data_IF_898205030360
#
_entry.id   IF_898205030360
#
_cell.length_a   1.000
_cell.length_b   1.000
_cell.length_c   1.000
_cell.angle_alpha   90.00
_cell.angle_beta   90.00
_cell.angle_gamma   90.00
#
_symmetry.space_group_name_H-M   'P 1'
#
loop_
_entity.id
_entity.type
_entity.pdbx_description
1 polymer ?
#
# COMPACT_ATOMS: atom_id res chain seq x y z
N UNK A 1 7.28 -12.01 -17.82
CA UNK A 1 7.26 -10.41 -16.74
C UNK A 1 8.04 -9.47 -17.24
N UNK A 2 7.30 -8.65 -17.84
CA UNK A 2 7.59 -7.28 -18.72
C UNK A 2 7.97 -6.67 -18.02
N UNK A 3 8.44 -5.03 -17.98
CA UNK A 3 8.75 -3.80 -17.41
C UNK A 3 8.54 -2.78 -18.57
N UNK A 4 7.19 -1.76 -17.93
CA UNK A 4 6.74 -1.13 -18.97
C UNK A 4 6.81 0.24 -18.44
N UNK A 5 6.60 1.33 -19.15
CA UNK A 5 6.31 2.78 -18.75
C UNK A 5 5.25 3.97 -19.12
N UNK A 6 4.71 4.32 -17.89
CA UNK A 6 3.62 5.30 -18.69
C UNK A 6 3.68 6.80 -18.85
N UNK A 7 4.16 7.18 -19.56
CA UNK A 7 4.10 8.86 -19.46
C UNK A 7 3.02 9.43 -18.75
N UNK A 8 3.16 10.45 -17.69
CA UNK A 8 1.94 11.04 -17.18
C UNK A 8 2.06 12.52 -18.13
N UNK A 9 0.81 13.22 -17.61
CA UNK A 9 0.63 14.58 -18.66
C UNK A 9 1.45 15.85 -18.10
N UNK A 10 2.13 15.28 -16.44
CA UNK A 10 2.88 16.71 -15.78
C UNK A 10 4.29 15.99 -16.55
N UNK A 11 5.00 15.26 -17.53
CA UNK A 11 6.28 14.60 -17.89
C UNK A 11 6.83 13.71 -17.05
N UNK A 12 6.22 13.11 -16.20
CA UNK A 12 7.05 12.18 -15.22
C UNK A 12 6.54 10.90 -16.03
N UNK A 13 6.99 9.72 -16.00
CA UNK A 13 7.11 8.74 -16.37
C UNK A 13 7.13 7.40 -14.80
N UNK A 14 5.88 6.62 -14.96
CA UNK A 14 5.77 5.40 -14.22
C UNK A 14 6.66 4.23 -14.51
N UNK A 15 7.12 3.31 -13.70
CA UNK A 15 7.50 2.17 -13.68
C UNK A 15 6.52 0.93 -13.92
N UNK A 16 6.03 0.13 -14.27
CA UNK A 16 5.31 -1.32 -13.66
C UNK A 16 5.90 -2.40 -14.44
N UNK A 17 5.34 -3.27 -13.38
CA UNK A 17 6.08 -4.80 -13.89
C UNK A 17 4.61 -4.92 -14.27
N UNK A 18 4.44 -5.79 -15.87
CA UNK A 18 3.43 -5.92 -16.70
C UNK A 18 3.59 -7.77 -16.54
N UNK A 19 2.47 -8.69 -16.12
CA UNK A 19 2.36 -9.77 -16.61
C UNK A 19 1.18 -10.25 -16.20
N UNK A 20 0.36 -11.95 -17.50
CA UNK A 20 -0.74 -11.97 -17.63
C UNK A 20 -1.99 -11.48 -18.37
N UNK A 21 -2.52 -11.64 -18.45
CA UNK A 21 -3.63 -11.69 -19.55
C UNK A 21 -4.86 -11.58 -18.60
N UNK A 22 -6.35 -11.34 -18.71
CA UNK A 22 -7.50 -10.87 -18.65
C UNK A 22 -7.72 -9.97 -17.91
N UNK A 23 -8.73 -10.02 -16.67
CA UNK A 23 -9.32 -8.33 -16.21
C UNK A 23 -8.03 -7.89 -15.57
N UNK A 24 -7.89 -6.39 -15.53
CA UNK A 24 -6.33 -5.80 -14.96
C UNK A 24 -6.78 -6.04 -13.61
N UNK A 25 -5.08 -6.27 -12.91
CA UNK A 25 -5.26 -5.63 -11.59
C UNK A 25 -3.86 -5.02 -11.08
N UNK A 26 -4.12 -3.95 -11.21
CA UNK A 26 -3.31 -2.43 -10.29
C UNK A 26 -2.97 -3.09 -9.15
N UNK A 27 -1.65 -3.10 -8.60
CA UNK A 27 -1.12 -3.05 -7.55
C UNK A 27 -0.05 -2.08 -7.25
N UNK A 28 -0.47 -1.29 -6.09
CA UNK A 28 0.16 -0.01 -5.65
C UNK A 28 0.54 -0.57 -4.33
N UNK A 29 2.36 -0.15 -4.24
CA UNK A 29 2.79 -0.37 -3.10
C UNK A 29 2.64 0.55 -1.62
N UNK A 30 3.25 0.43 -0.67
CA UNK A 30 3.17 1.39 0.05
C UNK A 30 4.69 1.98 0.35
N UNK A 31 4.35 3.29 1.04
CA UNK A 31 5.64 4.13 1.15
C UNK A 31 7.04 3.78 1.17
N UNK A 32 7.61 4.14 0.15
CA UNK A 32 9.10 3.84 0.03
C UNK A 32 9.36 1.96 -0.41
N UNK A 33 8.31 1.52 -1.31
CA UNK A 33 8.24 -0.20 -1.18
C UNK A 33 8.41 0.31 -2.83
N UNK A 34 8.64 -0.94 -3.77
CA UNK A 34 8.90 -1.06 -5.22
C UNK A 34 7.65 -2.35 -5.57
N UNK A 35 7.58 -2.47 -6.79
CA UNK A 35 6.88 -3.71 -7.46
C UNK A 35 7.68 -4.85 -7.30
N UNK A 36 9.01 -4.88 -7.23
CA UNK A 36 9.95 -6.18 -6.89
C UNK A 36 9.67 -7.06 -5.81
N UNK A 37 9.25 -6.09 -4.46
CA UNK A 37 8.75 -6.70 -3.31
C UNK A 37 7.78 -7.57 -3.78
N UNK A 38 6.94 -7.53 -4.81
CA UNK A 38 5.71 -8.50 -4.79
C UNK A 38 5.97 -9.07 -5.88
N UNK A 39 7.24 -9.33 -6.45
CA UNK A 39 7.47 -10.39 -7.28
C UNK A 39 6.42 -11.79 -7.62
N UNK A 40 6.62 -12.56 -6.60
CA UNK A 40 5.99 -13.39 -6.09
C UNK A 40 4.59 -13.77 -6.31
N UNK A 41 3.95 -12.69 -5.75
CA UNK A 41 2.51 -12.37 -5.37
C UNK A 41 2.28 -11.65 -7.08
N UNK A 42 2.99 -11.43 -7.98
CA UNK A 42 2.55 -10.75 -9.16
C UNK A 42 2.61 -12.01 -10.02
N UNK A 43 3.44 -12.83 -10.09
CA UNK A 43 3.89 -14.33 -10.44
C UNK A 43 2.36 -15.31 -10.08
N UNK A 44 2.24 -15.34 -9.10
CA UNK A 44 0.58 -16.13 -9.10
C UNK A 44 -0.57 -15.55 -9.15
N UNK A 45 -0.67 -14.21 -8.98
CA UNK A 45 -2.11 -13.59 -9.54
C UNK A 45 -2.14 -13.60 -11.29
N UNK A 46 -0.77 -13.35 -11.65
CA UNK A 46 -1.01 -13.70 -13.56
C UNK A 46 -1.40 -14.76 -13.77
N UNK A 47 -1.97 -15.61 -13.15
CA UNK A 47 -2.67 -16.85 -13.64
C UNK A 47 -4.65 -16.88 -14.13
N UNK A 48 -4.59 -15.37 -13.44
CA UNK A 48 -6.23 -15.11 -13.36
C UNK A 48 -6.47 -13.90 -13.70
N UNK A 49 -5.43 -13.17 -13.65
CA UNK A 49 -5.28 -11.45 -13.65
C UNK A 49 -4.00 -10.96 -15.10
N UNK A 50 -4.34 -10.10 -15.02
CA UNK A 50 -3.74 -9.17 -16.01
C UNK A 50 -3.17 -7.97 -15.10
N UNK A 51 -2.05 -8.59 -14.36
CA UNK A 51 -1.37 -7.73 -13.09
C UNK A 51 -0.41 -6.56 -13.50
N UNK A 52 -0.54 -5.80 -13.05
CA UNK A 52 0.24 -4.18 -13.33
C UNK A 52 0.77 -4.01 -11.92
N UNK A 53 2.14 -3.96 -11.95
CA UNK A 53 2.36 -3.57 -10.07
C UNK A 53 3.60 -2.42 -10.50
N UNK A 54 2.51 -1.62 -10.07
CA UNK A 54 3.37 -0.29 -9.74
C UNK A 54 4.76 0.26 -9.39
N UNK A 55 5.60 0.80 -9.74
CA UNK A 55 6.46 2.06 -8.84
C UNK A 55 5.52 2.97 -9.36
N UNK A 56 5.53 3.75 -7.55
CA UNK A 56 4.65 5.26 -7.85
C UNK A 56 5.68 6.09 -7.84
N UNK A 57 5.45 7.28 -8.02
CA UNK A 57 6.35 8.38 -8.39
C UNK A 57 7.43 8.58 -7.17
N UNK A 58 8.23 8.73 -7.72
CA UNK A 58 9.75 8.77 -6.93
C UNK A 58 10.10 7.33 -6.49
N UNK A 59 9.35 6.54 -6.39
CA UNK A 59 9.79 4.86 -6.11
C UNK A 59 10.37 3.94 -7.20
N UNK A 60 11.36 3.11 -6.71
CA UNK A 60 11.54 1.75 -7.62
C UNK A 60 12.23 2.47 -8.98
N UNK A 61 11.52 1.75 -10.20
CA UNK A 61 12.46 2.07 -11.27
C UNK A 61 11.60 3.33 -11.73
N UNK A 62 10.70 3.83 -11.10
CA UNK A 62 9.65 5.52 -12.13
C UNK A 62 10.58 6.23 -11.53
N UNK A 63 10.53 7.35 -12.50
CA UNK A 63 11.14 8.65 -12.40
C UNK A 63 10.93 9.27 -10.94
N UNK A 64 12.13 10.49 -10.22
CA UNK A 64 11.98 11.32 -9.12
C UNK A 64 11.67 12.70 -9.71
N UNK A 65 11.05 12.79 -9.87
CA UNK A 65 10.46 14.39 -10.13
C UNK A 65 10.60 14.95 -8.33
N UNK A 66 11.32 16.25 -8.49
CA UNK A 66 11.29 17.16 -7.17
C UNK A 66 9.96 17.56 -6.48
N UNK A 67 8.92 16.71 -7.45
CA UNK A 67 7.30 17.05 -7.06
C UNK A 67 6.68 16.44 -7.42
N UNK A 68 5.04 16.38 -6.70
CA UNK A 68 4.45 15.68 -6.59
C UNK A 68 4.41 14.40 -5.24
N UNK A 69 4.76 15.03 -4.58
CA UNK A 69 5.23 13.71 -2.97
C UNK A 69 3.60 14.40 -2.20
N UNK A 70 2.69 14.12 -2.49
CA UNK A 70 1.27 14.24 -2.03
C UNK A 70 0.13 12.74 -2.54
N UNK A 71 -0.49 12.24 -1.33
CA UNK A 71 -1.20 11.36 -1.67
C UNK A 71 -2.32 11.56 -2.89
N UNK A 72 -2.62 12.50 -3.01
CA UNK A 72 -3.66 13.32 -4.23
C UNK A 72 -3.02 13.12 -5.43
N UNK A 73 -1.38 13.36 -5.67
CA UNK A 73 -1.20 13.40 -6.60
C UNK A 73 -0.77 11.91 -7.08
N UNK A 74 -0.07 10.91 -5.87
CA UNK A 74 -0.06 9.61 -6.41
C UNK A 74 -1.83 8.78 -6.81
N UNK A 75 -3.13 9.42 -6.24
CA UNK A 75 -3.97 9.02 -6.49
C UNK A 75 -4.58 9.61 -8.32
N UNK A 76 -4.12 10.66 -8.38
CA UNK A 76 -3.84 11.39 -10.06
C UNK A 76 -3.21 10.58 -10.88
N UNK A 77 -1.82 10.07 -10.57
CA UNK A 77 -0.55 9.54 -11.46
C UNK A 77 -1.29 7.99 -11.74
N UNK A 78 -2.35 7.17 -10.45
CA UNK A 78 -3.17 6.10 -10.77
C UNK A 78 -3.97 5.89 -11.94
N UNK A 79 -5.00 7.53 -12.19
CA UNK A 79 -6.10 7.82 -12.89
C UNK A 79 -5.33 7.88 -14.45
N UNK A 80 -4.11 8.84 -14.38
CA UNK A 80 -4.01 8.61 -15.55
C UNK A 80 -3.15 7.61 -16.39
N UNK A 81 -2.83 6.93 -15.14
CA UNK A 81 -2.24 5.31 -15.77
C UNK A 81 -3.21 4.67 -16.41
N UNK A 82 -4.73 4.55 -15.42
CA UNK A 82 -5.64 3.76 -16.18
C UNK A 82 -5.99 4.68 -17.04
N UNK A 83 -5.97 5.56 -17.86
CA UNK A 83 -6.81 5.78 -18.77
C UNK A 83 -5.81 6.14 -19.81
N UNK A 84 -4.26 5.85 -19.91
CA UNK A 84 -3.37 5.90 -20.69
C UNK A 84 -3.29 4.51 -20.96
N UNK A 85 -3.58 3.62 -20.30
CA UNK A 85 -3.53 2.28 -20.56
C UNK A 85 -5.01 1.70 -21.30
N UNK A 86 -5.79 2.54 -21.10
CA UNK A 86 -7.28 2.21 -21.59
C UNK A 86 -7.84 1.31 -21.13
N UNK A 87 -7.84 0.86 -19.72
CA UNK A 87 -8.21 0.08 -18.61
C UNK A 87 -9.95 0.37 -18.52
N UNK A 88 -10.80 0.02 -19.05
CA UNK A 88 -12.26 0.26 -19.28
C UNK A 88 -12.64 -0.67 -17.44
N UNK A 89 -12.23 -0.99 -17.00
CA UNK A 89 -12.19 -1.83 -15.51
C UNK A 89 -11.15 -2.48 -14.84
N UNK A 90 -10.86 -2.07 -13.74
CA UNK A 90 -10.33 -2.74 -12.83
C UNK A 90 -10.38 -3.05 -11.55
N UNK A 91 -9.48 -4.14 -11.42
CA UNK A 91 -9.46 -4.60 -9.97
C UNK A 91 -8.01 -3.81 -8.87
N UNK A 92 -7.74 -3.47 -8.52
CA UNK A 92 -6.98 -2.25 -6.93
C UNK A 92 -6.81 -3.24 -6.16
N UNK A 93 -4.86 -3.43 -5.81
CA UNK A 93 -4.83 -4.15 -4.50
C UNK A 93 -3.75 -2.86 -4.20
N UNK A 94 -4.07 -2.47 -2.57
CA UNK A 94 -2.82 -1.32 -2.21
C UNK A 94 -2.37 -1.75 -0.81
N UNK A 95 -1.14 -1.57 -0.60
CA UNK A 95 -0.63 -2.28 0.28
C UNK A 95 -0.35 -0.24 1.45
N UNK A 96 -0.81 -0.54 2.87
CA UNK A 96 -0.11 0.63 3.76
C UNK A 96 -0.84 1.54 2.93
N UNK A 97 0.47 3.00 2.64
CA UNK A 97 0.07 3.98 2.04
C UNK A 97 -0.64 3.73 0.39
N UNK A 98 -0.72 2.48 0.15
CA UNK A 98 -1.10 2.06 -1.39
C UNK A 98 -2.57 2.16 -1.06
N UNK A 99 -3.37 1.81 0.12
CA UNK A 99 -4.85 1.90 0.76
C UNK A 99 -4.98 3.30 0.40
N UNK A 100 -4.56 4.22 0.87
CA UNK A 100 -4.83 5.92 0.93
C UNK A 100 -4.79 5.97 -0.36
N UNK A 101 -4.01 5.85 -1.10
CA UNK A 101 -3.59 6.25 -2.34
C UNK A 101 -5.26 5.60 -3.42
N UNK A 102 -5.83 4.12 -2.74
CA UNK A 102 -7.12 3.93 -3.46
C UNK A 102 -8.22 4.20 -2.60
N UNK A 103 -8.19 5.18 -1.91
CA UNK A 103 -8.72 6.22 -1.06
C UNK A 103 -9.10 7.16 -1.62
N UNK A 104 -8.05 7.66 -1.26
CA UNK A 104 -7.62 9.37 -2.40
C UNK A 104 -8.43 9.29 -4.43
N UNK A 105 -8.34 8.22 -5.11
CA UNK A 105 -8.22 8.10 -6.01
C UNK A 105 -10.03 7.78 -6.13
N UNK A 106 -10.53 7.12 -5.27
CA UNK A 106 -12.66 6.75 -5.05
C UNK A 106 -12.83 8.54 -4.42
N UNK A 107 -12.22 8.92 -3.71
CA UNK A 107 -12.91 10.58 -3.30
C UNK A 107 -13.08 11.36 -4.47
N UNK A 108 -11.55 11.42 -5.77
CA UNK A 108 -11.69 12.47 -6.62
C UNK A 108 -12.35 11.54 -7.98
N UNK A 109 -12.29 10.41 -8.15
CA UNK A 109 -12.77 10.26 -9.58
C UNK A 109 -14.04 8.58 -9.47
N UNK A 110 -14.56 8.40 -7.69
CA UNK A 110 -15.66 7.65 -7.97
C UNK A 110 -14.81 6.45 -7.81
N UNK A 111 -16.26 5.09 -8.08
CA UNK A 111 -15.60 4.09 -8.50
C UNK A 111 -16.28 2.91 -9.04
N UNK A 112 -16.86 3.69 -10.14
CA UNK A 112 -17.69 2.88 -11.33
C UNK A 112 -16.62 2.26 -12.13
N UNK A 113 -15.16 2.68 -12.12
CA UNK A 113 -14.26 1.73 -12.88
C UNK A 113 -14.02 0.88 -12.23
N UNK A 114 -14.09 0.21 -11.04
CA UNK A 114 -13.63 -0.64 -10.29
C UNK A 114 -13.89 -1.52 -10.12
N UNK A 115 -13.48 -2.80 -9.97
CA UNK A 115 -14.10 -3.93 -9.68
C UNK A 115 -14.02 -4.75 -8.45
N UNK A 116 -13.11 -4.87 -8.14
CA UNK A 116 -12.53 -5.44 -6.72
C UNK A 116 -11.59 -4.78 -6.25
N UNK A 117 -11.69 -4.80 -4.87
CA UNK A 117 -10.60 -4.13 -3.96
C UNK A 117 -9.80 -5.47 -3.14
N UNK A 118 -8.14 -4.80 -2.84
CA UNK A 118 -7.93 -5.67 -1.64
C UNK A 118 -6.98 -4.72 -1.03
N UNK A 119 -7.87 -4.38 0.15
CA UNK A 119 -6.95 -3.54 0.73
C UNK A 119 -5.69 -4.20 2.44
N UNK A 120 -4.24 -3.67 1.80
CA UNK A 120 -3.74 -4.63 2.85
C UNK A 120 -3.13 -3.69 3.92
N UNK A 121 -3.32 -4.05 4.65
CA UNK A 121 -2.98 -2.92 6.13
C UNK A 121 -2.58 -1.73 5.95
N UNK A 122 -3.42 -0.79 6.59
CA UNK A 122 -3.08 0.57 6.92
C UNK A 122 -4.33 1.03 7.53
N UNK A 123 -4.16 1.83 8.11
CA UNK A 123 -4.99 2.65 9.13
C UNK A 123 -5.88 3.70 8.53
N UNK A 124 -7.58 3.77 8.74
CA UNK A 124 -8.28 4.50 8.79
C UNK A 124 -8.14 6.08 8.68
N UNK A 125 -7.19 6.34 9.68
CA UNK A 125 -6.76 7.46 9.67
C UNK A 125 -5.35 7.42 10.37
N UNK A 126 -4.57 8.26 10.31
CA UNK A 126 -3.51 8.17 11.80
C UNK A 126 -3.40 8.99 12.72
N UNK A 127 -3.76 9.66 12.93
CA UNK A 127 -3.81 10.26 14.13
C UNK A 127 -5.79 10.42 14.74
N UNK A 128 -5.03 10.27 16.35
CA UNK A 128 -6.49 10.40 17.05
C UNK A 128 -6.96 11.91 17.18
N UNK A 129 -8.42 11.67 17.30
CA UNK A 129 -9.27 13.44 17.67
C UNK A 129 -9.11 13.27 19.21
N UNK A 130 -9.01 14.38 19.77
CA UNK A 130 -9.32 14.77 21.34
C UNK A 130 -10.95 14.41 21.74
N UNK A 131 -11.61 14.75 20.64
CA UNK A 131 -12.52 13.93 20.86
C UNK A 131 -13.62 12.60 21.09
N UNK A 132 -12.60 11.66 20.84
CA UNK A 132 -13.03 10.62 20.19
C UNK A 132 -13.58 9.58 21.99
N UNK A 133 -13.71 8.86 21.47
CA UNK A 133 -14.38 7.73 22.37
C UNK A 133 -12.99 6.64 22.80
N UNK A 134 -12.71 6.13 23.54
CA UNK A 134 -11.89 5.49 23.89
C UNK A 134 -11.99 3.78 22.79
N UNK A 135 -13.22 3.37 22.21
CA UNK A 135 -13.78 2.69 21.48
C UNK A 135 -13.27 2.85 20.13
N UNK A 136 -13.51 3.86 19.36
CA UNK A 136 -13.30 4.62 18.76
C UNK A 136 -11.95 4.61 17.98
N UNK A 137 -10.93 5.37 19.50
CA UNK A 137 -9.65 4.96 19.51
C UNK A 137 -9.11 3.63 18.99
N UNK A 138 -9.67 2.61 19.58
CA UNK A 138 -9.19 1.20 19.49
C UNK A 138 -9.83 0.76 18.00
N UNK A 139 -10.56 1.48 17.74
CA UNK A 139 -11.23 0.86 16.53
C UNK A 139 -10.47 1.44 15.70
N UNK A 140 -10.30 2.76 15.13
CA UNK A 140 -9.31 3.17 14.04
C UNK A 140 -7.65 2.92 14.70
N UNK A 141 -7.04 2.65 15.01
CA UNK A 141 -5.92 2.42 15.90
C UNK A 141 -5.24 3.06 14.91
N UNK A 142 -4.77 4.28 15.45
CA UNK A 142 -4.03 5.23 14.72
C UNK A 142 -2.32 4.84 14.80
N UNK A 143 -1.80 5.19 13.95
CA UNK A 143 -0.35 5.16 14.05
C UNK A 143 0.85 6.47 15.17
N UNK A 144 0.27 7.15 14.42
CA UNK A 144 0.72 7.99 15.35
C UNK A 144 -0.33 9.08 16.53
N UNK A 145 0.63 9.25 17.61
CA UNK A 145 -0.24 9.72 18.94
C UNK A 145 0.43 11.37 18.68
N UNK A 146 1.10 11.61 18.14
CA UNK A 146 1.22 13.19 17.74
C UNK A 146 1.49 13.81 16.68
N UNK A 147 2.09 14.88 16.22
CA UNK A 147 2.66 15.52 14.81
C UNK A 147 4.23 15.71 15.21
N UNK A 148 4.83 15.01 16.94
CA UNK A 148 5.91 15.07 16.58
C UNK A 148 6.53 13.92 16.05
N UNK A 149 5.76 12.71 16.19
CA UNK A 149 6.10 11.55 15.97
C UNK A 149 6.11 11.37 14.55
N UNK A 150 5.49 11.83 14.07
CA UNK A 150 5.68 12.17 11.93
C UNK A 150 6.97 12.83 11.89
N UNK A 151 7.40 13.70 12.46
CA UNK A 151 9.01 14.55 12.40
C UNK A 151 9.43 13.40 13.22
N UNK A 152 9.21 12.89 13.76
CA UNK A 152 10.44 11.74 14.42
C UNK A 152 10.90 10.89 13.04
N UNK A 153 9.44 10.13 13.24
CA UNK A 153 9.65 8.65 11.66
C UNK A 153 10.38 8.98 10.58
N UNK A 154 9.93 10.99 9.97
CA UNK A 154 10.57 11.32 9.09
C UNK A 154 12.19 11.48 9.05
N UNK A 155 12.70 11.86 10.28
CA UNK A 155 13.93 12.29 10.82
C UNK A 155 14.45 10.44 10.48
N UNK A 156 14.21 9.74 11.21
CA UNK A 156 14.29 7.96 11.00
C UNK A 156 14.42 7.76 9.61
N UNK A 157 13.73 8.41 8.58
CA UNK A 157 13.73 7.82 6.85
C UNK A 157 14.67 9.14 6.67
N UNK A 158 15.11 10.18 7.09
CA UNK A 158 16.06 10.79 6.35
C UNK A 158 17.60 10.26 6.84
N UNK A 159 17.88 9.78 7.92
CA UNK A 159 18.82 9.23 8.94
C UNK A 159 19.31 7.45 7.89
N UNK A 160 18.40 7.58 7.12
CA UNK A 160 19.23 6.12 6.28
C UNK A 160 19.69 6.51 5.16
N UNK A 161 21.19 6.66 5.09
CA UNK A 161 21.66 7.36 4.47
C UNK A 161 22.82 6.21 3.79
N UNK A 162 22.62 4.87 4.04
CA UNK A 162 23.34 3.88 3.74
C UNK A 162 22.34 2.73 3.53
N UNK A 163 22.85 1.22 3.40
CA UNK A 163 22.03 0.17 3.38
C UNK A 163 21.71 -0.52 5.07
N UNK A 164 22.69 -0.78 5.75
CA UNK A 164 22.94 -0.86 6.84
C UNK A 164 21.74 -0.02 8.05
N UNK A 165 22.08 1.20 7.71
CA UNK A 165 20.58 2.19 8.82
C UNK A 165 19.69 2.14 7.68
N UNK A 166 19.42 1.55 6.75
CA UNK A 166 18.25 1.19 6.16
C UNK A 166 17.35 0.04 6.83
N UNK A 167 18.13 -1.32 6.48
CA UNK A 167 17.88 -2.70 7.07
C UNK A 167 17.62 -2.29 8.55
N UNK A 168 18.21 -1.55 9.61
CA UNK A 168 18.07 -1.09 10.92
C UNK A 168 16.67 -0.33 11.20
N UNK A 169 16.02 0.16 10.33
CA UNK A 169 14.94 1.21 9.81
C UNK A 169 13.78 0.18 9.37
N UNK A 170 14.50 -0.90 8.30
CA UNK A 170 12.60 -1.69 7.68
C UNK A 170 12.75 -2.58 8.76
N UNK A 171 13.60 -2.94 9.41
CA UNK A 171 13.59 -4.29 10.17
C UNK A 171 12.13 -4.16 11.36
N UNK A 172 12.01 -3.02 11.43
CA UNK A 172 10.68 -2.49 12.98
C UNK A 172 9.27 -3.12 12.09
N UNK A 173 9.15 -3.15 10.58
CA UNK A 173 8.31 -3.83 9.86
C UNK A 173 8.31 -5.26 9.80
N UNK A 174 8.73 -6.36 10.52
CA UNK A 174 8.83 -7.26 9.90
C UNK A 174 8.69 -7.93 11.50
N UNK A 175 8.11 -9.14 11.37
CA UNK A 175 7.91 -10.19 12.63
C UNK A 175 9.70 -10.19 13.25
N UNK A 176 10.02 -10.46 14.76
CA UNK A 176 11.27 -10.96 15.20
C UNK A 176 11.54 -12.61 14.32
N UNK A 177 11.06 -13.44 14.04
CA UNK A 177 11.32 -14.63 13.16
C UNK A 177 11.96 -14.48 11.65
N UNK A 178 11.32 -13.06 11.14
CA UNK A 178 11.66 -13.02 9.77
C UNK A 178 13.01 -13.07 9.91
N UNK A 179 13.20 -13.94 8.36
CA UNK A 179 15.11 -14.05 7.63
C UNK A 179 15.48 -13.30 7.61
N UNK A 180 17.01 -12.90 8.66
CA UNK A 180 17.70 -11.24 8.38
C UNK A 180 18.23 -11.94 6.80
N UNK A 181 18.59 -12.56 6.25
CA UNK A 181 19.11 -12.86 5.03
C UNK A 181 18.44 -12.48 3.80
N UNK A 182 17.06 -12.17 4.26
CA UNK A 182 15.94 -11.24 2.99
C UNK A 182 15.93 -10.01 3.26
N UNK A 183 15.87 -9.04 4.60
CA UNK A 183 16.51 -7.74 4.58
C UNK A 183 17.05 -6.50 3.71
N UNK A 184 18.91 -7.06 3.33
CA UNK A 184 19.00 -6.33 2.36
C UNK A 184 18.11 -6.38 1.00
N UNK A 185 17.69 -7.11 0.49
CA UNK A 185 16.57 -6.92 -0.41
C UNK A 185 15.53 -5.87 -0.25
N UNK A 186 15.00 -5.92 1.05
CA UNK A 186 13.72 -5.02 1.13
C UNK A 186 14.67 -3.90 1.29
N UNK A 187 15.73 -3.61 1.69
CA UNK A 187 16.55 -2.44 1.99
C UNK A 187 17.05 -1.92 0.92
N UNK A 188 17.30 -2.46 0.35
CA UNK A 188 18.14 -1.79 -1.42
C UNK A 188 16.96 -1.33 -2.23
N UNK A 189 15.52 -2.13 -1.95
CA UNK A 189 14.30 -1.54 -2.40
C UNK A 189 13.69 -0.31 -2.22
N UNK A 190 13.62 -0.42 -0.69
CA UNK A 190 13.15 1.03 0.10
C UNK A 190 14.12 2.07 -0.14
N UNK A 191 15.81 1.46 -0.01
CA UNK A 191 16.54 2.84 -0.37
C UNK A 191 15.97 3.53 -2.04
N UNK A 192 15.97 3.07 -3.09
CA UNK A 192 15.29 3.71 -4.27
C UNK A 192 15.02 5.17 -4.24
N UNK A 193 14.16 5.17 -3.16
CA UNK A 193 13.72 6.34 -2.92
C UNK A 193 13.91 7.63 -2.32
N UNK A 194 14.61 8.46 -2.64
CA UNK A 194 14.89 10.05 -2.66
C UNK A 194 14.65 9.46 -1.01
N UNK A 195 15.76 9.97 0.10
CA UNK A 195 15.28 10.24 1.07
C UNK A 195 14.21 11.26 1.49
N UNK A 196 15.08 12.60 1.13
CA UNK A 196 14.17 13.78 0.91
C UNK A 196 12.94 13.94 0.77
N UNK A 197 12.44 13.05 -0.26
CA UNK A 197 11.35 13.15 -0.91
C UNK A 197 10.47 12.15 -0.36
N UNK A 198 11.19 11.17 -0.28
CA UNK A 198 10.33 9.79 1.11
C UNK A 198 9.85 11.12 2.13
N UNK A 199 10.56 11.54 2.99
CA UNK A 199 10.48 12.35 4.01
C UNK A 199 8.98 13.37 4.04
N UNK A 200 8.79 13.91 2.88
CA UNK A 200 8.29 14.83 2.18
C UNK A 200 6.50 14.56 1.61
N UNK A 201 7.05 12.79 1.08
CA UNK A 201 5.74 12.18 0.64
C UNK A 201 5.01 11.55 2.52
N UNK A 202 5.72 11.31 3.12
CA UNK A 202 5.51 10.75 4.69
C UNK A 202 4.99 11.45 5.77
N UNK A 203 4.94 12.72 5.50
CA UNK A 203 4.35 13.72 5.66
C UNK A 203 3.09 14.08 5.24
N UNK A 204 2.72 14.16 4.50
CA UNK A 204 2.08 14.02 3.48
C UNK A 204 1.18 13.23 3.81
N UNK A 205 1.09 12.00 3.59
CA UNK A 205 0.41 10.60 3.85
C UNK A 205 -0.18 10.56 5.34
N UNK A 206 1.10 11.26 6.25
CA UNK A 206 0.53 10.78 7.83
C UNK A 206 -0.96 11.86 8.13
N UNK A 207 -1.21 13.05 7.55
CA UNK A 207 -2.39 13.59 8.13
C UNK A 207 -3.97 12.96 7.00
N UNK A 208 -3.93 12.12 6.63
CA UNK A 208 -5.17 11.28 6.15
C UNK A 208 -5.72 10.73 6.72
N UNK A 209 -7.08 10.85 6.78
CA UNK A 209 -8.57 10.56 7.49
C UNK A 209 -9.74 10.40 6.39
N UNK A 210 -9.58 8.64 5.86
CA UNK A 210 -10.12 8.56 4.73
C UNK A 210 -11.63 7.64 5.03
N UNK A 211 -12.48 7.96 6.63
CA UNK A 211 -13.38 6.83 6.89
C UNK A 211 -14.48 7.41 6.62
N UNK A 212 -14.62 8.57 6.32
CA UNK A 212 -15.98 9.12 5.26
C UNK A 212 -15.89 8.37 4.03
N UNK A 213 -14.53 8.69 3.05
CA UNK A 213 -14.56 7.78 2.05
C UNK A 213 -15.02 6.17 1.98
N UNK A 214 -13.88 6.09 2.92
CA UNK A 214 -14.31 4.07 3.38
C UNK A 214 -15.86 3.80 3.44
N UNK A 215 -16.72 4.70 4.08
CA UNK A 215 -18.17 4.28 4.62
C UNK A 215 -19.09 4.21 2.67
N UNK A 216 -18.05 4.70 1.87
CA UNK A 216 -18.69 5.15 0.19
C UNK A 216 -18.43 4.12 -0.07
N UNK A 217 -17.37 3.14 -0.23
CA UNK A 217 -17.11 1.94 -0.91
C UNK A 217 -18.30 1.39 -1.01
N UNK A 218 -18.11 0.77 -2.37
CA UNK A 218 -19.61 -0.69 -3.00
C UNK A 218 -18.81 -1.59 -3.41
N UNK A 219 -17.76 -1.35 -4.25
CA UNK A 219 -16.97 -2.36 -4.63
C UNK A 219 -17.00 -4.11 -3.30
N UNK A 220 -16.86 -5.32 -4.24
CA UNK A 220 -16.47 -6.32 -3.21
C UNK A 220 -14.89 -6.06 -3.15
N UNK A 221 -14.69 -6.33 -1.47
CA UNK A 221 -13.64 -5.41 -1.15
C UNK A 221 -13.09 -6.81 0.19
N UNK A 222 -11.83 -7.03 0.10
CA UNK A 222 -10.60 -8.01 0.98
C UNK A 222 -9.58 -7.22 1.62
N UNK A 223 -10.07 -6.77 2.62
CA UNK A 223 -9.40 -6.13 4.11
C UNK A 223 -8.27 -7.65 4.87
N UNK A 224 -7.01 -7.10 4.42
CA UNK A 224 -6.22 -7.97 5.02
C UNK A 224 -5.16 -7.37 6.06
N UNK A 225 -4.87 -7.61 7.05
CA UNK A 225 -4.27 -7.08 7.92
C UNK A 225 -3.21 -8.40 8.98
N UNK A 226 -2.70 -7.76 10.01
CA UNK A 226 -1.60 -8.72 10.50
C UNK A 226 -1.71 -8.46 12.59
N UNK A 227 -1.38 -9.04 13.09
CA UNK A 227 -1.81 -9.30 14.72
C UNK A 227 -0.51 -8.40 15.26
N UNK A 228 0.51 -8.68 14.13
CA UNK A 228 2.19 -8.33 14.63
C UNK A 228 2.39 -7.05 13.82
N UNK A 229 1.59 -6.19 12.91
CA UNK A 229 1.47 -5.30 12.40
C UNK A 229 1.55 -4.00 13.14
N UNK A 230 2.40 -3.01 11.79
CA UNK A 230 2.05 -1.31 12.80
C UNK A 230 0.39 -1.02 13.36
N UNK A 231 -0.23 -0.95 12.36
CA UNK A 231 -1.61 -1.03 12.28
C UNK A 231 -2.52 -2.06 13.33
N UNK A 232 -3.40 -1.72 13.55
CA UNK A 232 -3.85 -3.09 14.53
C UNK A 232 -4.97 -3.58 13.92
N UNK A 233 -5.02 -4.72 14.10
CA UNK A 233 -6.16 -5.50 13.36
C UNK A 233 -7.61 -5.20 13.57
N UNK A 234 -7.74 -4.59 14.82
CA UNK A 234 -9.41 -4.03 15.39
C UNK A 234 -9.32 -2.72 13.98
N UNK A 235 -8.28 -2.19 13.47
CA UNK A 235 -8.61 -1.11 12.59
C UNK A 235 -9.05 -1.42 10.86
N UNK A 236 -8.36 -2.76 10.77
CA UNK A 236 -9.13 -3.90 9.89
C UNK A 236 -10.16 -4.30 9.85
N UNK A 237 -11.02 -4.38 10.87
CA UNK A 237 -12.19 -5.28 11.11
C UNK A 237 -13.20 -4.24 11.03
N UNK A 238 -12.80 -2.93 11.33
CA UNK A 238 -13.37 -1.95 11.39
C UNK A 238 -13.43 -1.55 9.96
N UNK A 239 -12.71 -1.26 9.09
CA UNK A 239 -12.51 -0.87 7.50
C UNK A 239 -13.56 -1.89 6.93
N UNK A 240 -13.24 -3.24 7.40
CA UNK A 240 -14.06 -3.91 7.02
C UNK A 240 -16.04 -3.80 7.24
N UNK A 241 -15.90 -3.55 8.41
CA UNK A 241 -17.54 -3.39 8.30
C UNK A 241 -18.01 -1.92 8.24
N UNK A 242 -17.43 -1.33 7.48
CA UNK A 242 -18.04 0.08 7.22
C UNK A 242 -18.28 -0.40 5.54
N UNK A 243 -17.64 -1.63 4.88
CA UNK A 243 -18.65 -1.88 3.63
C UNK A 243 -19.02 -3.23 3.36
N UNK A 244 -20.40 -2.79 2.92
CA UNK A 244 -21.33 -3.84 2.59
C UNK A 244 -20.61 -5.23 2.45
N UNK A 245 -19.99 -5.72 1.27
CA UNK A 245 -19.71 -6.49 0.91
C UNK A 245 -17.83 -6.76 1.07
N UNK A 246 -17.62 -6.73 2.04
CA UNK A 246 -15.88 -6.62 2.24
C UNK A 246 -16.05 -8.08 3.16
N UNK A 247 -14.86 -8.81 2.97
CA UNK A 247 -14.32 -10.08 3.13
C UNK A 247 -13.18 -9.21 4.42
N UNK A 248 -12.56 -9.79 5.87
CA UNK A 248 -11.46 -9.94 6.20
C UNK A 248 -10.65 -10.89 6.55
N UNK A 249 -9.80 -10.66 6.63
CA UNK A 249 -8.41 -12.27 7.01
C UNK A 249 -7.41 -11.04 7.32
N UNK A 250 -7.38 -11.80 9.06
CA UNK A 250 -6.08 -11.16 9.74
C UNK A 250 -4.87 -12.20 9.70
N UNK A 251 -4.06 -12.53 9.80
CA UNK A 251 -2.61 -12.98 9.86
C UNK A 251 -2.14 -13.04 11.47
N UNK A 252 -2.50 -14.36 11.89
CA UNK A 252 -1.37 -14.85 13.59
C UNK A 252 -0.35 -13.90 13.43
N UNK A 253 0.23 -13.24 14.22
CA UNK A 253 1.48 -13.05 14.77
C UNK A 253 2.45 -14.15 14.39
N UNK A 254 1.79 -15.19 15.16
CA UNK A 254 3.03 -16.45 14.87
C UNK A 254 2.95 -17.11 12.86
N UNK A 255 2.02 -16.73 12.31
CA UNK A 255 2.14 -16.87 10.87
C UNK A 255 2.65 -15.97 10.07
N UNK A 256 3.33 -14.56 10.51
CA UNK A 256 3.83 -14.17 9.46
C UNK A 256 3.09 -12.45 9.32
N UNK A 257 2.00 -12.60 10.66
CA UNK A 257 1.15 -11.27 10.82
C UNK A 257 1.81 -10.00 10.92
N UNK A 258 3.15 -9.69 10.59
CA UNK A 258 3.79 -8.76 10.04
C UNK A 258 3.00 -7.77 8.96
N UNK A 259 3.51 -6.13 9.32
CA UNK A 259 3.03 -4.76 7.94
C UNK A 259 3.47 -5.50 6.48
N UNK A 260 4.13 -6.71 6.32
CA UNK A 260 5.07 -7.23 5.58
C UNK A 260 4.28 -8.81 5.30
N UNK A 261 2.83 -8.92 5.50
CA UNK A 261 2.88 -10.21 5.15
C UNK A 261 2.46 -10.74 3.83
N UNK A 262 2.72 -10.54 2.87
CA UNK A 262 2.44 -11.02 1.74
C UNK A 262 4.69 -11.18 1.26
N UNK A 263 5.08 -10.30 2.16
CA UNK A 263 6.67 -11.19 2.55
C UNK A 263 6.96 -12.52 2.84
N UNK A 264 5.95 -12.15 3.83
CA UNK A 264 6.79 -13.45 5.09
C UNK A 264 5.80 -14.29 5.23
N UNK A 265 4.34 -14.65 4.39
CA UNK A 265 3.90 -15.17 4.46
C UNK A 265 3.26 -15.36 3.12
N UNK A 266 3.70 -15.68 1.94
CA UNK A 266 3.64 -15.31 1.14
C UNK A 266 2.69 -16.45 0.43
N UNK A 267 2.64 -17.67 0.33
CA UNK A 267 1.77 -18.69 0.05
C UNK A 267 0.51 -18.53 0.63
N UNK A 268 0.01 -18.21 1.95
CA UNK A 268 -0.89 -17.98 2.35
C UNK A 268 -2.00 -16.75 1.81
N UNK A 269 -0.76 -15.60 1.96
CA UNK A 269 -1.34 -13.97 1.23
C UNK A 269 -1.99 -14.58 -0.25
N UNK A 270 -1.17 -14.76 -1.08
CA UNK A 270 -1.47 -15.56 -2.40
C UNK A 270 -2.80 -16.01 -2.40
N UNK A 271 -2.64 -17.41 -1.84
CA UNK A 271 -4.13 -18.72 -1.71
C UNK A 271 -5.09 -17.34 -1.68
N UNK A 272 -4.76 -16.53 -0.59
CA UNK A 272 -6.60 -15.83 0.00
C UNK A 272 -6.87 -14.62 -0.72
N UNK A 273 -5.97 -14.11 -1.62
CA UNK A 273 -6.42 -13.30 -2.68
C UNK A 273 -6.16 -13.90 -4.13
N UNK A 274 -5.61 -15.22 -4.46
CA UNK A 274 -6.37 -15.61 -5.37
C UNK A 274 -8.21 -16.15 -4.85
N UNK A 275 -8.76 -17.06 -4.10
CA UNK A 275 -9.51 -17.05 -4.04
C UNK A 275 -10.51 -16.26 -4.08
N UNK A 276 -10.12 -14.46 -3.58
CA UNK A 276 -11.49 -13.60 -3.32
C UNK A 276 -11.56 -13.28 -4.91
N UNK A 277 -10.23 -13.04 -5.53
CA UNK A 277 -10.56 -12.69 -6.98
C UNK A 277 -11.18 -13.23 -7.97
N UNK A 278 -11.11 -14.27 -7.92
CA UNK A 278 -11.90 -15.39 -8.43
C UNK A 278 -13.76 -15.76 -8.46
N UNK A 279 -13.73 -15.37 -7.15
CA UNK A 279 -15.50 -15.78 -6.39
C UNK A 279 -16.04 -14.06 -7.18
#
# INVERSE_FOLDING_TARGET
MERISVQLDDGAALSALKVGEGRPLIMIPGWSQTSAEWKGTVESLSAIRSVLALDMRGHGESEKPEYGYRVSRLAQDLHETIQKLRLPKVDLMGHSMGCAVIWAYIDLYGQDHIGQLVLVDQAPCMFPRAEWSSQELADFGCFYGSSADVDELAAGALACVDLDSTIEFVRGFFTPDFPEETLPFIAEENFKFPRHLAAKLLRDAAFGDWRDVIQRIRCRTLVVGGEASIFTSASQRWIASQIPNAEVEIFPANEGGSHFMFVENQTRFNSRVLSFLKS
#
